data_IF_851063149064
#
_entry.id   IF_851063149064
#
_cell.length_a   1.000
_cell.length_b   1.000
_cell.length_c   1.000
_cell.angle_alpha   90.00
_cell.angle_beta   90.00
_cell.angle_gamma   90.00
#
_symmetry.space_group_name_H-M   'P 1'
#
loop_
_entity.id
_entity.type
_entity.pdbx_description
1 polymer ?
#
# COMPACT_ATOMS: atom_id res chain seq x y z
N UNK A 1 -30.59 10.94 -8.28
CA UNK A 1 -30.31 11.30 -7.46
C UNK A 1 -29.64 12.35 -6.44
N UNK A 2 -29.38 12.10 -5.04
CA UNK A 2 -29.42 13.59 -4.23
C UNK A 2 -27.70 13.36 -4.33
N UNK A 3 -27.24 14.80 -4.91
CA UNK A 3 -25.89 15.30 -4.62
C UNK A 3 -25.60 15.85 -3.75
N UNK A 4 -24.19 15.60 -2.64
CA UNK A 4 -23.84 16.66 -1.57
C UNK A 4 -22.60 17.55 -2.27
N UNK A 5 -22.83 18.35 -3.46
CA UNK A 5 -21.81 19.31 -3.95
C UNK A 5 -21.34 20.00 -2.68
N UNK A 6 -20.27 20.49 -2.93
CA UNK A 6 -19.78 21.49 -1.35
C UNK A 6 -19.62 22.51 -2.06
N UNK A 7 -19.76 23.03 -2.87
CA UNK A 7 -19.87 24.40 -3.49
C UNK A 7 -21.35 25.14 -3.88
N UNK A 8 -20.96 26.35 -3.89
CA UNK A 8 -22.17 26.89 -4.76
C UNK A 8 -22.63 26.44 -5.99
N UNK A 9 -21.99 26.47 -6.75
CA UNK A 9 -22.14 25.94 -8.11
C UNK A 9 -21.84 25.19 -8.66
N UNK A 10 -22.19 24.02 -9.48
CA UNK A 10 -21.59 23.09 -10.14
C UNK A 10 -21.01 23.65 -11.44
N UNK A 11 -20.40 23.62 -11.89
CA UNK A 11 -19.82 24.03 -13.72
C UNK A 11 -19.97 22.59 -14.48
N UNK A 12 -20.65 23.52 -16.07
CA UNK A 12 -21.25 22.65 -16.52
C UNK A 12 -20.49 21.17 -17.05
N UNK A 13 -19.22 21.50 -17.33
CA UNK A 13 -18.20 20.30 -17.06
C UNK A 13 -18.21 19.22 -16.06
N UNK A 14 -18.49 19.87 -14.40
CA UNK A 14 -18.92 18.83 -13.52
C UNK A 14 -19.70 18.14 -13.54
N UNK A 15 -21.00 18.74 -14.34
CA UNK A 15 -22.13 18.94 -14.31
C UNK A 15 -22.28 17.13 -15.41
N UNK A 16 -21.59 17.15 -16.46
CA UNK A 16 -21.57 16.15 -17.25
C UNK A 16 -21.02 15.33 -16.83
N UNK A 17 -19.35 15.43 -15.70
CA UNK A 17 -18.95 14.10 -15.06
C UNK A 17 -19.42 13.69 -13.99
N UNK A 18 -20.36 14.75 -13.60
CA UNK A 18 -21.03 13.71 -12.85
C UNK A 18 -22.62 12.81 -13.18
N UNK A 19 -22.86 13.10 -14.02
CA UNK A 19 -24.14 12.44 -14.40
C UNK A 19 -23.09 11.15 -14.98
N UNK A 20 -21.87 11.19 -15.72
CA UNK A 20 -21.31 10.07 -16.29
C UNK A 20 -21.06 9.18 -15.27
N UNK A 21 -20.47 9.35 -14.01
CA UNK A 21 -20.48 8.59 -12.89
C UNK A 21 -21.38 8.20 -12.13
N UNK A 22 -22.88 8.44 -12.17
CA UNK A 22 -24.19 8.78 -11.46
C UNK A 22 -24.76 6.86 -12.45
N UNK A 23 -24.20 7.24 -14.18
CA UNK A 23 -24.75 6.48 -15.04
C UNK A 23 -24.37 5.12 -15.04
N UNK A 24 -22.36 5.44 -14.58
CA UNK A 24 -21.59 4.13 -14.67
C UNK A 24 -22.02 3.23 -13.02
N UNK A 25 -22.25 3.86 -12.05
CA UNK A 25 -22.19 3.52 -10.64
C UNK A 25 -23.92 2.98 -10.82
N UNK A 26 -24.89 3.47 -11.40
CA UNK A 26 -26.29 2.49 -11.03
C UNK A 26 -26.31 1.50 -12.06
N UNK A 27 -25.37 1.63 -13.45
CA UNK A 27 -25.57 0.10 -14.46
C UNK A 27 -24.38 -0.67 -13.83
N UNK A 28 -23.78 -0.50 -12.75
CA UNK A 28 -22.56 -0.96 -12.09
C UNK A 28 -21.18 -1.75 -13.21
N UNK A 29 -21.07 -0.55 -13.87
CA UNK A 29 -20.06 -0.54 -15.07
C UNK A 29 -19.10 0.19 -14.01
N UNK A 30 -17.99 -0.13 -14.29
CA UNK A 30 -16.40 0.49 -14.37
C UNK A 30 -16.44 1.45 -15.12
N UNK A 31 -15.95 2.52 -14.64
CA UNK A 31 -15.28 3.84 -15.35
C UNK A 31 -14.04 4.33 -15.29
N UNK A 32 -13.76 4.74 -16.75
CA UNK A 32 -12.11 4.98 -16.77
C UNK A 32 -12.33 6.55 -17.38
N UNK A 33 -12.14 7.67 -16.71
CA UNK A 33 -12.36 9.04 -17.07
C UNK A 33 -11.42 10.23 -17.00
N UNK A 34 -11.02 10.16 -18.12
CA UNK A 34 -9.89 11.24 -18.56
C UNK A 34 -10.54 13.05 -18.35
N UNK A 35 -10.29 13.41 -16.83
CA UNK A 35 -10.14 14.89 -16.20
C UNK A 35 -9.62 15.58 -16.03
N UNK A 36 -9.25 16.42 -16.55
CA UNK A 36 -8.39 17.70 -16.74
C UNK A 36 -8.03 18.18 -15.27
N UNK A 37 -7.06 19.41 -15.36
CA UNK A 37 -6.80 19.05 -13.45
C UNK A 37 -7.19 20.77 -13.59
N UNK A 38 -8.07 20.85 -12.61
CA UNK A 38 -8.78 22.11 -12.09
C UNK A 38 -10.34 21.83 -12.72
N UNK A 39 -11.19 21.22 -12.81
CA UNK A 39 -12.21 21.11 -13.28
C UNK A 39 -12.98 20.82 -12.12
N UNK A 40 -12.40 19.99 -10.91
CA UNK A 40 -12.79 19.92 -9.39
C UNK A 40 -13.22 18.36 -9.50
N UNK A 41 -12.36 17.08 -9.96
CA UNK A 41 -12.59 16.20 -10.32
C UNK A 41 -13.33 15.56 -8.64
N UNK A 42 -11.82 15.54 -7.74
CA UNK A 42 -12.37 15.36 -5.97
C UNK A 42 -13.89 15.26 -5.79
N UNK A 43 -14.49 16.90 -6.29
CA UNK A 43 -15.88 17.44 -5.47
C UNK A 43 -16.69 16.46 -6.21
N UNK A 44 -16.70 16.44 -7.58
CA UNK A 44 -17.63 15.70 -8.34
C UNK A 44 -17.69 14.69 -8.37
N UNK A 45 -16.52 13.86 -8.05
CA UNK A 45 -16.75 12.31 -7.66
C UNK A 45 -17.22 12.11 -6.11
N UNK A 46 -16.92 12.67 -5.11
CA UNK A 46 -17.10 12.61 -3.54
C UNK A 46 -18.73 12.53 -3.45
N UNK A 47 -19.00 14.33 -3.86
CA UNK A 47 -20.64 14.42 -4.38
C UNK A 47 -21.72 13.56 -4.55
N UNK A 48 -21.38 12.99 -5.73
CA UNK A 48 -22.21 11.86 -6.39
C UNK A 48 -22.11 10.07 -5.59
N UNK A 49 -21.12 10.13 -5.34
CA UNK A 49 -20.74 8.74 -4.88
C UNK A 49 -21.40 8.69 -3.44
N UNK A 50 -20.89 9.63 -2.55
CA UNK A 50 -20.79 9.42 -1.06
C UNK A 50 -22.87 9.08 -0.72
N UNK A 51 -23.62 10.02 -1.44
CA UNK A 51 -24.96 9.97 -0.73
C UNK A 51 -25.28 8.48 -1.64
N UNK A 52 -24.58 7.86 -2.81
CA UNK A 52 -24.53 6.60 -3.58
C UNK A 52 -24.34 5.49 -2.34
N UNK A 53 -23.26 5.77 -1.81
CA UNK A 53 -23.06 4.56 -0.51
C UNK A 53 -23.68 4.35 0.47
N UNK A 54 -24.27 5.48 0.84
CA UNK A 54 -24.92 5.80 1.73
C UNK A 54 -26.33 5.00 1.95
N UNK A 55 -26.93 5.46 0.79
CA UNK A 55 -28.15 4.68 0.61
C UNK A 55 -28.29 2.75 0.05
N UNK A 56 -27.15 2.69 -0.12
CA UNK A 56 -27.12 1.18 -0.76
C UNK A 56 -26.34 0.75 0.39
N UNK A 57 -25.79 1.30 1.62
CA UNK A 57 -25.14 0.75 3.01
C UNK A 57 -23.70 -0.43 2.21
N UNK A 58 -22.81 0.44 1.39
CA UNK A 58 -21.62 0.39 0.72
C UNK A 58 -20.63 1.44 1.22
N UNK A 59 -19.49 1.14 0.99
CA UNK A 59 -18.10 1.86 1.55
C UNK A 59 -17.19 2.01 0.25
N UNK A 60 -16.83 3.54 0.99
CA UNK A 60 -16.23 4.14 -0.27
C UNK A 60 -14.57 4.40 0.14
N UNK A 61 -13.75 3.54 -0.58
CA UNK A 61 -12.42 3.84 -1.30
C UNK A 61 -12.10 4.84 -1.84
N UNK A 62 -11.42 5.80 -1.18
CA UNK A 62 -10.83 6.80 -2.33
C UNK A 62 -9.52 7.23 -2.06
N UNK A 63 -9.02 6.17 -3.31
CA UNK A 63 -7.55 5.59 -3.55
C UNK A 63 -6.61 6.59 -3.87
N UNK A 64 -5.04 7.14 -3.33
CA UNK A 64 -4.66 8.30 -4.08
C UNK A 64 -3.08 7.75 -3.75
N UNK A 65 -1.93 8.19 -4.24
CA UNK A 65 -0.84 7.82 -4.20
C UNK A 65 0.41 9.36 -3.64
N UNK A 66 -0.77 10.32 -3.41
CA UNK A 66 0.19 11.53 -2.90
C UNK A 66 -1.10 12.14 -1.29
N UNK A 67 0.14 12.07 0.19
CA UNK A 67 -0.36 12.79 0.71
C UNK A 67 -1.35 14.43 0.84
N UNK A 68 -0.73 15.18 -0.19
CA UNK A 68 -1.37 16.38 -0.51
C UNK A 68 -2.75 16.54 -1.28
N UNK A 69 -3.13 15.24 -1.78
CA UNK A 69 -4.73 14.51 -2.32
C UNK A 69 -5.16 14.11 -1.79
N UNK A 70 -4.74 13.54 -0.23
CA UNK A 70 -5.30 12.97 0.82
C UNK A 70 -6.23 13.90 1.60
N UNK A 71 -5.64 15.34 1.76
CA UNK A 71 -5.90 16.43 2.18
C UNK A 71 -7.21 17.33 1.76
N UNK A 72 -7.02 17.06 -0.25
CA UNK A 72 -7.90 17.60 -0.58
C UNK A 72 -9.24 16.59 -0.60
N UNK A 73 -9.37 15.54 -0.48
CA UNK A 73 -10.57 14.59 -0.16
C UNK A 73 -11.11 15.20 0.94
N UNK A 74 -10.30 15.04 2.02
CA UNK A 74 -10.73 15.13 3.92
C UNK A 74 -11.25 16.84 3.59
N UNK A 75 -10.73 18.03 3.68
CA UNK A 75 -11.31 18.95 2.89
C UNK A 75 -12.91 19.34 2.16
N UNK A 76 -12.55 18.62 1.13
CA UNK A 76 -14.24 18.12 0.03
C UNK A 76 -14.59 17.73 1.22
N UNK A 77 -15.01 16.47 1.92
CA UNK A 77 -15.81 15.43 2.94
C UNK A 77 -16.11 16.70 4.06
N UNK A 78 -15.70 17.31 4.56
CA UNK A 78 -15.67 18.23 5.74
C UNK A 78 -16.93 19.14 4.91
N UNK A 79 -16.52 20.07 4.25
CA UNK A 79 -17.62 20.70 3.53
C UNK A 79 -18.74 20.32 3.34
N UNK A 80 -18.51 19.44 2.42
CA UNK A 80 -19.73 18.52 2.11
C UNK A 80 -20.61 18.20 3.13
N UNK A 81 -20.20 17.93 4.47
CA UNK A 81 -20.43 17.00 5.96
C UNK A 81 -21.44 18.46 6.64
N UNK A 82 -20.46 19.79 6.78
CA UNK A 82 -21.42 21.08 6.58
C UNK A 82 -22.52 21.45 6.30
N UNK A 83 -22.37 21.67 4.86
CA UNK A 83 -23.17 22.24 3.67
C UNK A 83 -24.50 21.51 4.21
N UNK A 84 -23.91 20.07 3.55
CA UNK A 84 -25.20 19.23 3.72
C UNK A 84 -25.88 18.54 5.18
N UNK A 85 -25.52 18.95 5.94
CA UNK A 85 -25.99 18.41 7.50
C UNK A 85 -26.01 16.78 7.07
N UNK A 86 -24.55 16.50 6.41
CA UNK A 86 -24.81 14.92 6.10
C UNK A 86 -24.29 14.50 7.47
N UNK A 87 -24.73 12.83 7.84
CA UNK A 87 -24.30 12.13 8.36
C UNK A 87 -23.57 10.54 7.92
N UNK A 88 -22.01 10.74 8.00
CA UNK A 88 -21.61 9.95 7.20
C UNK A 88 -20.10 9.91 8.45
N UNK A 89 -19.05 8.90 7.86
CA UNK A 89 -17.91 8.78 8.80
C UNK A 89 -16.73 8.55 7.96
N UNK A 90 -16.06 9.13 8.28
CA UNK A 90 -14.82 9.34 7.43
C UNK A 90 -13.05 8.86 8.27
N UNK A 91 -12.33 8.50 7.55
CA UNK A 91 -10.97 7.74 8.23
C UNK A 91 -9.98 7.88 6.77
N UNK A 92 -8.91 8.76 7.12
CA UNK A 92 -7.86 9.00 6.00
C UNK A 92 -7.13 7.83 6.48
N UNK A 93 -5.93 7.03 5.79
CA UNK A 93 -4.94 6.38 6.72
C UNK A 93 -3.62 6.39 5.25
N UNK A 94 -2.47 6.29 6.02
CA UNK A 94 -1.49 6.22 5.16
C UNK A 94 -0.41 4.94 5.42
N UNK A 95 0.19 4.77 4.98
CA UNK A 95 1.42 3.13 5.18
C UNK A 95 1.35 3.64 6.88
N UNK A 96 1.13 2.13 7.30
CA UNK A 96 1.48 1.61 8.62
C UNK A 96 3.01 2.39 9.31
N UNK A 97 3.81 2.17 8.60
CA UNK A 97 4.98 2.59 8.60
C UNK A 97 5.16 3.90 9.23
N UNK A 98 4.59 4.87 8.10
CA UNK A 98 3.90 6.69 8.46
C UNK A 98 3.18 6.81 9.59
N UNK A 99 2.56 5.77 10.10
CA UNK A 99 1.40 6.03 11.34
C UNK A 99 2.40 6.12 12.45
N UNK A 100 3.01 4.54 12.59
CA UNK A 100 3.90 4.90 13.60
C UNK A 100 4.64 5.88 14.93
N UNK A 101 4.43 6.16 15.80
CA UNK A 101 4.81 6.47 16.84
C UNK A 101 6.58 6.07 17.74
N UNK A 102 6.82 4.73 17.41
CA UNK A 102 8.02 4.80 17.33
C UNK A 102 9.12 5.36 16.78
N UNK A 103 9.93 5.90 17.61
CA UNK A 103 11.41 6.46 17.14
C UNK A 103 12.29 5.76 15.96
N UNK A 104 12.57 6.59 14.32
CA UNK A 104 13.41 5.90 13.73
C UNK A 104 12.81 5.01 13.07
N UNK A 105 11.74 4.61 12.90
CA UNK A 105 11.37 3.39 12.02
C UNK A 105 10.80 4.41 10.49
N UNK A 106 11.44 5.38 9.68
CA UNK A 106 10.90 5.63 9.04
C UNK A 106 12.61 5.68 8.08
N UNK A 107 13.01 4.95 8.39
CA UNK A 107 14.35 4.32 7.24
C UNK A 107 14.23 2.75 7.67
N UNK A 108 13.50 2.34 8.19
CA UNK A 108 13.08 0.66 7.81
C UNK A 108 12.99 0.23 6.57
N UNK A 109 12.21 0.79 5.03
CA UNK A 109 11.71 -0.06 4.32
C UNK A 109 10.65 -0.87 4.35
N UNK A 110 10.70 -1.88 3.80
CA UNK A 110 9.60 -3.11 4.01
C UNK A 110 9.54 -3.93 5.19
N UNK A 111 11.08 -3.98 5.81
CA UNK A 111 11.14 -4.49 6.33
C UNK A 111 10.49 -3.79 8.49
N UNK A 112 9.57 -2.52 8.54
CA UNK A 112 9.21 -2.12 9.01
C UNK A 112 7.88 -3.38 9.70
N UNK A 113 7.12 -4.32 8.93
CA UNK A 113 6.31 -5.18 9.78
C UNK A 113 6.82 -5.97 10.36
N UNK A 114 8.00 -6.46 9.93
CA UNK A 114 8.45 -7.44 10.63
C UNK A 114 9.00 -7.17 11.97
N UNK A 115 9.93 -5.86 11.95
CA UNK A 115 9.91 -5.27 13.55
C UNK A 115 8.56 -4.99 14.26
N UNK A 116 7.33 -4.22 13.32
CA UNK A 116 6.17 -4.20 14.33
C UNK A 116 5.74 -5.55 14.71
N UNK A 117 5.64 -6.56 14.14
CA UNK A 117 5.30 -7.73 14.61
C UNK A 117 5.88 -8.18 15.86
N UNK A 118 7.60 -8.22 15.68
CA UNK A 118 8.33 -8.71 16.55
C UNK A 118 7.83 -7.84 17.72
N UNK A 119 7.78 -6.38 18.54
CA UNK A 119 7.69 -6.13 19.17
C UNK A 119 6.18 -6.50 19.52
N UNK A 120 4.92 -6.26 18.91
CA UNK A 120 4.01 -6.49 19.30
C UNK A 120 3.76 -7.87 20.32
N UNK A 121 4.38 -9.10 19.28
CA UNK A 121 4.03 -10.28 19.89
C UNK A 121 5.12 -10.36 21.54
N UNK A 122 5.86 -9.79 21.55
CA UNK A 122 6.79 -9.48 22.78
C UNK A 122 6.43 -8.72 23.92
N UNK A 123 5.12 -7.96 23.42
CA UNK A 123 4.62 -7.03 24.26
C UNK A 123 5.60 -5.80 24.98
N UNK A 124 6.25 -5.63 23.87
CA UNK A 124 7.11 -4.24 24.04
C UNK A 124 6.75 -3.04 23.87
N UNK A 125 5.64 -2.84 22.51
CA UNK A 125 5.26 -1.75 22.18
C UNK A 125 4.03 -0.95 22.61
N UNK A 126 4.89 -0.20 23.57
CA UNK A 126 3.73 1.15 24.65
C UNK A 126 2.34 1.35 24.21
N UNK A 127 2.90 1.92 22.55
CA UNK A 127 1.67 2.36 21.81
C UNK A 127 0.53 1.29 21.69
N UNK A 128 0.59 0.03 21.28
CA UNK A 128 0.08 -1.37 21.08
C UNK A 128 -0.68 -1.75 22.13
N UNK A 129 0.40 -1.92 23.38
CA UNK A 129 -0.60 -2.34 24.87
C UNK A 129 -1.13 -0.91 25.54
N UNK A 130 -1.11 -0.04 25.34
CA UNK A 130 -2.01 0.72 25.91
C UNK A 130 -3.07 0.93 24.70
N UNK A 131 -3.05 0.72 23.19
CA UNK A 131 -4.33 0.80 22.39
C UNK A 131 -5.67 -0.20 23.04
N UNK A 132 -5.10 -1.75 23.55
CA UNK A 132 -5.49 -2.54 24.22
C UNK A 132 -5.36 -3.07 25.56
N UNK A 133 -6.48 -3.42 26.08
CA UNK A 133 -6.55 -4.19 27.44
C UNK A 133 -6.55 -5.56 27.41
N UNK A 134 -6.44 -6.09 28.45
CA UNK A 134 -6.68 -7.37 28.93
C UNK A 134 -7.73 -8.05 28.05
N UNK A 135 -9.21 -7.90 27.89
CA UNK A 135 -10.17 -8.01 26.99
C UNK A 135 -10.99 -7.40 26.17
N UNK A 136 -9.95 -6.40 25.42
CA UNK A 136 -10.60 -6.07 24.38
C UNK A 136 -9.86 -4.39 24.32
N UNK A 137 -10.39 -3.06 24.07
CA UNK A 137 -9.72 -2.02 23.69
C UNK A 137 -9.81 -1.24 25.40
N UNK A 138 -8.88 -0.70 25.97
CA UNK A 138 -9.01 0.18 26.71
C UNK A 138 -9.56 1.13 27.03
N UNK A 139 -9.67 2.17 28.13
CA UNK A 139 -10.52 2.98 28.76
C UNK A 139 -10.56 4.26 27.48
N UNK A 140 -8.93 4.27 27.44
CA UNK A 140 -8.40 5.47 26.72
C UNK A 140 -8.55 5.32 25.47
N UNK A 141 -8.49 4.20 24.30
CA UNK A 141 -9.08 4.15 23.46
C UNK A 141 -10.52 4.10 23.17
N UNK A 142 -11.46 4.08 24.14
CA UNK A 142 -12.79 4.01 23.77
C UNK A 142 -13.00 5.80 23.94
N UNK A 143 -12.40 6.22 24.41
CA UNK A 143 -12.68 7.53 25.07
C UNK A 143 -12.01 8.56 23.52
N UNK A 144 -10.86 7.72 23.19
CA UNK A 144 -10.29 8.63 21.84
C UNK A 144 -11.46 8.79 21.11
N UNK A 145 -11.83 7.12 20.51
CA UNK A 145 -12.70 6.83 19.89
C UNK A 145 -14.16 7.94 19.95
N UNK A 146 -14.57 7.66 20.85
CA UNK A 146 -16.04 8.72 21.19
C UNK A 146 -15.76 10.05 20.96
N UNK A 147 -14.97 11.01 21.62
CA UNK A 147 -14.10 12.01 21.29
C UNK A 147 -13.82 12.83 20.18
N UNK A 148 -13.33 11.73 19.02
CA UNK A 148 -12.52 11.94 17.93
C UNK A 148 -13.74 11.63 16.76
N UNK A 149 -14.96 11.88 17.01
CA UNK A 149 -15.86 11.77 15.35
C UNK A 149 -15.65 12.70 14.40
N UNK A 150 -15.20 13.96 14.67
CA UNK A 150 -14.88 14.62 13.38
C UNK A 150 -14.31 13.41 11.77
N UNK A 151 -14.18 14.52 10.76
CA UNK A 151 -13.41 14.14 9.86
C UNK A 151 -11.83 14.51 9.99
N UNK A 152 -10.78 13.83 10.07
CA UNK A 152 -9.70 13.96 10.57
C UNK A 152 -8.68 13.97 9.15
N UNK A 153 -7.92 15.03 8.89
CA UNK A 153 -6.46 14.72 7.80
C UNK A 153 -5.48 13.39 8.70
N UNK A 154 -4.74 12.92 7.85
CA UNK A 154 -4.56 12.15 8.60
C UNK A 154 -3.05 12.88 9.77
N UNK A 155 -1.97 13.79 9.15
CA UNK A 155 -1.56 14.34 10.37
C UNK A 155 -2.37 14.71 11.23
N UNK A 156 -3.23 15.68 11.61
CA UNK A 156 -4.57 15.99 12.61
C UNK A 156 -4.51 14.64 13.26
N UNK A 157 -4.64 13.44 12.81
CA UNK A 157 -5.37 12.51 13.91
C UNK A 157 -4.15 11.55 14.42
N UNK A 158 -2.54 11.64 13.79
CA UNK A 158 -1.85 11.26 14.23
C UNK A 158 -1.26 12.19 15.88
N UNK A 159 -1.38 13.55 15.21
CA UNK A 159 -1.21 14.38 16.40
C UNK A 159 -1.95 14.04 17.54
N UNK A 160 -3.16 13.95 17.36
CA UNK A 160 -4.34 13.75 18.49
C UNK A 160 -3.81 12.38 19.31
N UNK A 161 -3.73 11.20 18.62
CA UNK A 161 -3.00 10.14 18.89
C UNK A 161 -1.79 9.56 19.90
N UNK A 162 -0.79 10.47 19.15
CA UNK A 162 0.52 10.73 19.84
C UNK A 162 0.02 11.06 21.41
N UNK A 163 -0.40 12.38 21.59
CA UNK A 163 -1.01 12.65 22.93
C UNK A 163 -1.46 12.07 24.05
N UNK A 164 -2.37 10.92 23.36
CA UNK A 164 -2.88 9.97 24.28
C UNK A 164 -1.92 8.43 24.30
N UNK A 165 -0.63 8.66 23.57
CA UNK A 165 0.25 7.70 23.79
C UNK A 165 -0.34 5.96 23.15
N UNK A 166 -1.27 6.42 22.33
CA UNK A 166 -1.95 5.51 21.87
C UNK A 166 -1.60 4.99 20.00
N UNK A 167 -1.84 3.55 19.61
CA UNK A 167 -1.06 3.24 18.15
C UNK A 167 -2.16 4.35 17.13
N UNK A 168 -1.51 5.13 16.79
CA UNK A 168 -2.31 5.87 15.81
C UNK A 168 -2.80 4.84 14.12
N UNK A 169 -2.17 3.85 14.02
CA UNK A 169 -2.61 2.42 13.11
C UNK A 169 -3.53 2.01 13.43
N UNK A 170 -3.66 1.37 14.94
CA UNK A 170 -4.54 0.35 15.22
C UNK A 170 -6.34 1.13 15.77
N UNK A 171 -5.84 3.34 15.93
CA UNK A 171 -6.97 3.52 16.10
C UNK A 171 -8.02 3.93 14.64
N UNK A 172 -6.66 4.18 13.65
CA UNK A 172 -7.34 4.26 12.28
C UNK A 172 -8.45 3.01 11.66
N UNK A 173 -7.73 1.49 12.40
CA UNK A 173 -8.01 0.84 11.68
C UNK A 173 -9.43 0.56 12.42
N UNK A 174 -9.41 0.98 13.77
CA UNK A 174 -10.66 1.02 14.64
C UNK A 174 -11.87 1.71 14.53
N UNK A 175 -11.34 3.29 14.05
CA UNK A 175 -12.35 3.53 13.03
C UNK A 175 -12.59 3.28 11.32
N UNK A 176 -11.61 2.73 10.46
CA UNK A 176 -12.06 2.74 10.02
C UNK A 176 -13.51 1.42 9.28
N UNK A 177 -13.31 0.53 10.26
CA UNK A 177 -14.56 -0.42 11.17
C UNK A 177 -15.83 0.42 10.92
N UNK A 178 -15.97 1.61 11.14
CA UNK A 178 -17.45 2.07 11.14
C UNK A 178 -17.54 3.12 10.06
N UNK A 179 -16.32 3.50 9.28
CA UNK A 179 -15.82 4.47 8.36
C UNK A 179 -16.97 3.77 6.97
N UNK A 180 -17.90 5.04 6.91
CA UNK A 180 -18.40 5.19 5.60
C UNK A 180 -17.52 5.09 4.43
N UNK A 181 -16.35 6.27 4.26
CA UNK A 181 -15.83 6.69 3.56
C UNK A 181 -14.13 6.48 4.30
N UNK A 182 -13.57 5.34 3.44
CA UNK A 182 -11.96 5.12 3.57
C UNK A 182 -10.79 5.90 2.52
N UNK A 183 -10.30 7.13 2.78
CA UNK A 183 -9.35 7.84 1.89
C UNK A 183 -7.85 6.94 2.97
N UNK A 184 -7.09 6.60 1.34
CA UNK A 184 -6.04 5.40 1.77
C UNK A 184 -4.83 5.44 0.64
N UNK A 185 -3.80 4.77 0.24
CA UNK A 185 -2.77 4.48 -0.30
C UNK A 185 -3.17 3.67 -1.45
N UNK A 186 -3.08 3.35 -2.44
CA UNK A 186 -3.41 2.12 -3.45
C UNK A 186 -2.74 0.88 -2.90
N UNK A 187 -2.57 0.75 -2.26
CA UNK A 187 -1.88 -0.56 -1.91
C UNK A 187 -2.54 -0.98 -0.22
N UNK A 188 -3.73 -0.44 -0.06
CA UNK A 188 -4.50 -0.58 0.94
C UNK A 188 -5.56 -1.77 0.20
N UNK A 189 -6.07 -1.27 -0.93
CA UNK A 189 -6.90 -2.11 -1.64
C UNK A 189 -6.07 -3.18 -3.16
N UNK A 190 -4.52 -2.73 -3.52
CA UNK A 190 -4.34 -3.85 -4.78
C UNK A 190 -3.20 -4.45 -4.35
N UNK A 191 -2.66 -4.44 -2.79
CA UNK A 191 -1.56 -4.95 -2.24
C UNK A 191 -2.42 -6.80 -2.00
N UNK A 192 -2.74 -7.71 -1.94
CA UNK A 192 -3.56 -8.52 -1.40
C UNK A 192 -3.47 -8.97 -0.22
N UNK A 193 -2.23 -9.20 0.27
CA UNK A 193 -1.63 -9.67 1.64
C UNK A 193 -1.76 -7.90 2.90
N UNK A 194 -1.83 -6.84 2.11
CA UNK A 194 -2.37 -5.56 2.81
C UNK A 194 -3.42 -5.75 3.09
N UNK A 195 -4.70 -6.30 1.81
CA UNK A 195 -5.64 -5.90 1.83
C UNK A 195 -6.49 -6.95 2.18
N UNK A 196 -5.78 -8.03 2.88
CA UNK A 196 -6.44 -9.02 3.67
C UNK A 196 -6.75 -8.62 5.05
N UNK A 197 -5.23 -8.40 5.26
CA UNK A 197 -5.51 -7.46 6.72
C UNK A 197 -6.31 -6.65 7.14
N UNK A 198 -5.99 -5.72 6.17
CA UNK A 198 -7.13 -4.61 6.63
C UNK A 198 -8.14 -4.49 6.20
N UNK A 199 -8.66 -5.46 5.36
CA UNK A 199 -10.26 -5.18 4.99
C UNK A 199 -10.47 -6.63 6.14
N UNK A 200 -9.89 -7.79 6.58
CA UNK A 200 -10.38 -8.44 7.96
C UNK A 200 -10.69 -7.49 9.17
N UNK A 201 -9.39 -6.40 9.34
CA UNK A 201 -9.51 -6.28 10.67
C UNK A 201 -10.48 -4.87 10.56
N UNK A 202 -11.45 -4.47 9.47
CA UNK A 202 -11.49 -2.89 9.49
C UNK A 202 -13.52 -4.20 9.13
N UNK A 203 -13.42 -5.07 9.21
CA UNK A 203 -14.71 -5.84 8.56
C UNK A 203 -15.09 -5.39 7.39
N UNK A 204 -14.57 -5.19 6.26
CA UNK A 204 -14.73 -4.53 4.71
C UNK A 204 -14.77 -5.61 3.65
N UNK A 205 -15.38 -5.35 2.60
CA UNK A 205 -15.65 -6.33 1.57
C UNK A 205 -15.27 -5.79 0.33
N UNK A 206 -14.89 -5.94 -1.05
CA UNK A 206 -14.74 -5.87 -2.40
C UNK A 206 -16.10 -5.64 -2.56
N UNK A 207 -16.76 -7.07 -2.41
CA UNK A 207 -18.27 -6.47 -2.88
C UNK A 207 -19.34 -5.64 -2.51
N UNK A 208 -18.83 -5.32 -1.39
CA UNK A 208 -19.67 -3.79 -0.97
C UNK A 208 -19.18 -2.50 -0.59
N UNK A 209 -18.22 -2.46 -1.90
CA UNK A 209 -17.29 -1.29 -2.32
C UNK A 209 -17.45 -0.72 -3.34
N UNK A 210 -16.96 0.80 -3.21
CA UNK A 210 -16.99 1.20 -4.51
C UNK A 210 -15.39 1.98 -4.15
N UNK A 211 -14.66 1.83 -5.34
CA UNK A 211 -13.49 1.87 -5.69
C UNK A 211 -13.01 3.37 -6.38
N UNK A 212 -12.20 4.24 -5.66
CA UNK A 212 -11.88 5.91 -6.26
C UNK A 212 -10.52 5.72 -6.64
N UNK A 213 -10.34 5.27 -7.73
CA UNK A 213 -8.63 5.59 -7.92
C UNK A 213 -8.05 6.94 -8.48
N UNK A 214 -8.14 8.13 -7.69
CA UNK A 214 -7.29 9.61 -8.34
C UNK A 214 -5.82 9.17 -8.50
N UNK A 215 -5.51 10.26 -9.45
CA UNK A 215 -4.31 10.31 -10.28
C UNK A 215 -4.04 8.84 -10.51
N UNK A 216 -4.81 7.86 -11.73
CA UNK A 216 -5.26 6.54 -12.03
C UNK A 216 -3.76 6.34 -13.19
N UNK A 217 -3.18 7.17 -13.46
CA UNK A 217 -2.05 7.11 -14.88
C UNK A 217 -0.76 6.67 -13.73
N UNK A 218 -0.68 6.71 -12.63
CA UNK A 218 0.17 5.93 -11.66
C UNK A 218 0.25 4.67 -11.28
N UNK A 219 -1.47 4.21 -11.04
CA UNK A 219 -1.77 2.65 -10.74
C UNK A 219 -0.85 1.64 -11.60
N UNK A 220 -0.68 1.65 -12.92
CA UNK A 220 -0.08 0.63 -13.53
C UNK A 220 1.40 0.38 -12.83
N UNK A 221 1.85 1.67 -12.71
CA UNK A 221 3.63 1.60 -12.53
C UNK A 221 3.37 1.03 -10.73
N UNK A 222 2.47 1.85 -10.05
CA UNK A 222 2.56 1.24 -8.32
C UNK A 222 2.22 -0.44 -8.52
N UNK A 223 1.78 -0.85 -9.29
CA UNK A 223 1.15 -2.41 -9.52
C UNK A 223 2.22 -3.08 -9.37
N UNK A 224 2.90 -2.31 -10.55
CA UNK A 224 3.93 -3.41 -10.98
C UNK A 224 4.91 -3.39 -9.73
N UNK A 225 5.33 -2.18 -8.93
CA UNK A 225 6.27 -2.05 -7.94
C UNK A 225 5.74 -2.88 -6.89
N UNK A 226 5.08 -2.78 -6.50
CA UNK A 226 4.38 -3.84 -5.72
C UNK A 226 4.43 -5.18 -5.88
N UNK A 227 4.57 -6.04 -7.07
CA UNK A 227 5.31 -7.50 -7.16
C UNK A 227 6.61 -7.42 -7.54
N UNK A 228 7.42 -6.62 -7.71
CA UNK A 228 8.86 -6.49 -8.16
C UNK A 228 9.20 -6.90 -6.69
N UNK A 229 11.01 -7.34 -7.07
CA UNK A 229 12.13 -7.25 -6.08
C UNK A 229 13.59 -7.15 -6.81
N UNK A 230 14.00 -6.72 -5.91
CA UNK A 230 15.73 -6.48 -6.24
C UNK A 230 16.15 -7.13 -5.02
N UNK A 231 17.97 -7.20 -5.54
CA UNK A 231 19.04 -7.27 -4.55
C UNK A 231 19.99 -6.97 -5.72
N UNK A 232 21.03 -6.75 -4.59
CA UNK A 232 22.33 -5.76 -4.97
C UNK A 232 23.40 -6.29 -4.49
N UNK A 233 24.73 -6.17 -5.51
CA UNK A 233 26.22 -6.21 -4.54
C UNK A 233 26.01 -5.83 -3.11
N UNK A 234 25.75 -4.37 -2.56
CA UNK A 234 25.66 -3.62 -1.51
C UNK A 234 24.48 -4.31 -0.72
N UNK A 235 23.52 -5.21 -0.80
CA UNK A 235 22.73 -5.82 0.17
C UNK A 235 23.24 -6.92 0.42
N UNK A 236 23.79 -7.55 -0.39
CA UNK A 236 24.60 -9.58 0.04
C UNK A 236 25.61 -8.95 0.75
N UNK A 237 27.00 -8.17 0.43
CA UNK A 237 27.77 -7.64 1.12
C UNK A 237 27.63 -7.38 2.50
N UNK A 238 26.62 -6.18 2.79
CA UNK A 238 26.06 -6.27 4.39
C UNK A 238 25.27 -7.20 5.25
N UNK A 239 24.19 -8.04 4.28
CA UNK A 239 23.66 -9.33 4.61
C UNK A 239 24.67 -10.40 5.39
N UNK A 240 26.13 -10.55 4.80
CA UNK A 240 27.58 -11.34 4.88
C UNK A 240 27.99 -10.92 5.91
N UNK A 241 28.34 -9.21 6.53
CA UNK A 241 28.59 -8.68 7.76
C UNK A 241 27.57 -8.94 9.23
N UNK A 242 26.22 -8.91 8.10
CA UNK A 242 25.36 -9.18 9.99
C UNK A 242 25.56 -10.53 10.11
N UNK A 243 25.70 -11.11 9.20
CA UNK A 243 25.52 -13.17 9.41
C UNK A 243 26.95 -13.54 10.32
N UNK A 244 28.20 -12.53 10.20
CA UNK A 244 29.45 -12.73 11.29
C UNK A 244 29.12 -13.68 12.60
N UNK A 245 27.95 -13.41 13.27
CA UNK A 245 27.97 -14.23 14.35
C UNK A 245 26.75 -15.57 14.44
N UNK A 246 26.40 -15.90 13.14
CA UNK A 246 25.74 -16.55 12.28
C UNK A 246 26.27 -17.53 11.58
N UNK A 247 27.01 -18.32 12.06
CA UNK A 247 27.79 -19.01 11.56
C UNK A 247 27.05 -20.09 10.21
N UNK A 248 25.82 -21.03 10.43
CA UNK A 248 24.94 -21.28 9.28
C UNK A 248 24.27 -20.60 8.21
N UNK A 249 23.91 -19.32 8.69
CA UNK A 249 23.52 -18.39 7.49
C UNK A 249 24.79 -17.48 6.80
N UNK A 250 25.90 -17.26 7.36
CA UNK A 250 26.80 -16.77 6.27
C UNK A 250 27.63 -18.42 5.42
N UNK A 251 27.41 -19.51 6.09
CA UNK A 251 27.98 -20.05 5.13
C UNK A 251 26.61 -20.17 3.80
N UNK A 252 25.52 -19.75 4.04
CA UNK A 252 24.72 -19.60 3.13
C UNK A 252 24.42 -18.36 2.07
N UNK A 253 24.81 -17.24 2.84
CA UNK A 253 25.04 -15.99 2.19
C UNK A 253 26.05 -15.87 1.48
N UNK A 254 27.28 -17.06 1.75
CA UNK A 254 28.32 -16.68 0.75
C UNK A 254 28.16 -17.77 -0.48
N UNK A 255 27.14 -18.54 -0.35
CA UNK A 255 26.81 -19.39 -1.66
C UNK A 255 25.73 -18.61 -2.69
N UNK A 256 25.03 -17.63 -1.72
CA UNK A 256 24.82 -16.55 -2.69
C UNK A 256 25.31 -15.81 -3.29
N UNK A 257 26.11 -15.31 -2.46
CA UNK A 257 27.16 -14.07 -3.19
C UNK A 257 27.91 -15.36 -4.16
N UNK A 258 28.31 -16.14 -4.34
CA UNK A 258 29.11 -16.59 -5.14
C UNK A 258 28.68 -16.92 -6.59
N UNK A 259 27.21 -17.78 -6.25
CA UNK A 259 26.16 -17.46 -7.72
C UNK A 259 26.11 -15.81 -7.97
N UNK A 260 26.09 -15.15 -7.03
CA UNK A 260 25.59 -13.39 -7.81
C UNK A 260 26.73 -12.64 -8.39
N UNK A 261 27.84 -13.40 -8.11
CA UNK A 261 28.87 -13.16 -8.98
C UNK A 261 29.35 -13.97 -9.84
N UNK A 262 28.92 -14.76 -10.06
CA UNK A 262 29.14 -16.48 -11.14
C UNK A 262 27.90 -15.24 -12.50
N UNK A 263 27.18 -14.81 -12.11
CA UNK A 263 26.05 -14.17 -12.96
C UNK A 263 26.40 -12.88 -13.29
N UNK A 264 27.33 -12.75 -12.56
CA UNK A 264 27.53 -10.76 -12.89
C UNK A 264 28.74 -10.43 -13.64
N UNK A 265 29.50 -11.67 -14.12
CA UNK A 265 31.05 -12.40 -14.53
C UNK A 265 30.51 -11.75 -16.26
N UNK A 266 31.37 -10.83 -16.69
CA UNK A 266 31.69 -10.16 -18.14
C UNK A 266 29.90 -9.55 -18.13
N UNK A 267 29.44 -8.90 -17.40
CA UNK A 267 28.28 -8.19 -17.83
C UNK A 267 29.08 -6.58 -18.01
N UNK A 268 28.22 -6.16 -19.20
CA UNK A 268 28.71 -4.76 -19.94
C UNK A 268 27.84 -3.67 -19.20
N UNK A 269 26.64 -4.04 -19.28
CA UNK A 269 25.39 -3.00 -18.89
C UNK A 269 24.06 -3.79 -18.19
N UNK A 270 23.45 -4.72 -19.19
CA UNK A 270 22.35 -4.96 -18.63
C UNK A 270 22.30 -6.79 -19.41
N UNK A 271 21.34 -7.45 -18.69
CA UNK A 271 21.27 -9.10 -19.64
C UNK A 271 20.17 -9.59 -18.97
N UNK A 272 19.44 -10.26 -19.86
CA UNK A 272 17.89 -11.11 -18.67
C UNK A 272 19.27 -12.53 -18.25
N UNK A 273 18.35 -13.01 -17.36
CA UNK A 273 19.01 -14.01 -16.90
C UNK A 273 17.74 -14.99 -16.46
N UNK A 274 17.99 -16.53 -16.43
CA UNK A 274 17.06 -17.15 -16.33
C UNK A 274 17.02 -17.69 -14.96
N UNK A 275 15.99 -18.28 -14.49
CA UNK A 275 15.66 -18.90 -13.33
C UNK A 275 16.52 -19.43 -12.76
N UNK A 276 16.92 -20.42 -13.48
CA UNK A 276 18.34 -21.39 -13.02
C UNK A 276 19.16 -20.99 -13.14
N UNK A 277 19.69 -20.01 -13.58
CA UNK A 277 20.90 -19.34 -13.21
C UNK A 277 20.84 -18.94 -12.09
N UNK A 278 20.32 -18.31 -10.73
CA UNK A 278 20.18 -18.12 -9.80
C UNK A 278 19.47 -19.14 -8.93
N UNK A 279 19.76 -20.11 -9.07
CA UNK A 279 18.85 -21.39 -8.34
C UNK A 279 19.62 -21.86 -7.38
N UNK A 280 18.81 -22.25 -6.54
CA UNK A 280 19.50 -23.30 -4.65
C UNK A 280 18.72 -24.94 -4.92
N UNK A 281 19.30 -25.45 -4.59
CA UNK A 281 18.87 -26.59 -4.58
C UNK A 281 18.01 -27.01 -3.08
N UNK A 282 18.19 -25.91 -2.26
CA UNK A 282 17.72 -26.35 -0.64
C UNK A 282 16.98 -25.03 -0.45
N UNK A 283 16.76 -24.23 -1.83
CA UNK A 283 16.20 -22.93 -1.61
C UNK A 283 14.94 -22.48 -0.17
N UNK A 284 14.15 -23.59 0.05
CA UNK A 284 13.22 -23.40 1.26
C UNK A 284 13.68 -23.40 2.46
N UNK A 285 15.04 -24.35 2.65
CA UNK A 285 15.68 -24.47 4.22
C UNK A 285 16.82 -23.17 4.48
N UNK A 286 17.13 -22.74 2.93
CA UNK A 286 17.91 -21.46 3.02
C UNK A 286 17.05 -20.15 3.46
N UNK A 287 15.55 -19.83 3.21
CA UNK A 287 15.06 -19.00 2.98
C UNK A 287 14.44 -19.62 5.06
N UNK A 288 14.18 -20.51 5.52
CA UNK A 288 13.49 -20.41 6.49
C UNK A 288 14.58 -20.16 7.88
N UNK A 289 16.07 -20.45 7.49
CA UNK A 289 16.97 -20.08 8.08
C UNK A 289 17.52 -18.86 8.47
N UNK A 290 17.39 -18.23 7.09
CA UNK A 290 17.58 -16.79 7.06
C UNK A 290 16.31 -15.60 7.65
N UNK A 291 15.11 -16.23 7.36
CA UNK A 291 14.46 -15.62 8.32
C UNK A 291 13.96 -15.55 10.05
N UNK A 292 14.66 -16.78 10.31
CA UNK A 292 15.19 -17.32 11.61
C UNK A 292 15.90 -16.08 12.46
N UNK A 293 17.05 -16.00 11.19
CA UNK A 293 18.38 -14.81 11.66
C UNK A 293 17.56 -13.53 11.85
N UNK A 294 17.06 -13.49 10.85
CA UNK A 294 16.56 -11.68 10.58
C UNK A 294 15.99 -11.51 11.42
N UNK A 295 14.45 -12.42 12.45
CA UNK A 295 14.07 -12.56 13.53
C UNK A 295 15.21 -11.83 14.71
N UNK A 296 15.90 -12.97 14.96
CA UNK A 296 16.82 -12.24 16.19
C UNK A 296 17.56 -10.96 16.11
N UNK A 297 17.90 -10.57 14.77
CA UNK A 297 18.78 -9.91 14.31
C UNK A 297 17.43 -8.52 14.89
N UNK A 298 15.92 -8.49 14.39
CA UNK A 298 15.41 -8.01 14.61
C UNK A 298 15.11 -7.01 16.41
N UNK A 299 15.84 -8.10 16.87
CA UNK A 299 15.25 -7.81 18.70
C UNK A 299 16.44 -6.40 19.00
N UNK A 300 17.99 -6.99 18.19
CA UNK A 300 18.81 -6.06 18.35
C UNK A 300 18.73 -4.80 17.77
N UNK A 301 18.30 -4.68 15.95
CA UNK A 301 18.86 -3.54 15.24
C UNK A 301 17.21 -3.90 14.61
N UNK A 302 16.42 -2.55 13.93
CA UNK A 302 16.03 -2.10 13.35
C UNK A 302 15.66 -2.52 12.29
N UNK A 303 16.73 -3.36 11.11
CA UNK A 303 16.82 -3.33 10.04
C UNK A 303 17.80 -4.73 9.82
N UNK A 304 17.43 -5.84 9.28
CA UNK A 304 18.37 -6.79 8.65
C UNK A 304 18.55 -6.78 7.37
N UNK A 305 19.60 -6.88 7.02
CA UNK A 305 19.74 -6.89 5.77
C UNK A 305 19.82 -8.64 5.06
N UNK A 306 20.13 -9.59 5.94
CA UNK A 306 19.39 -10.78 5.52
C UNK A 306 18.12 -11.07 5.33
N UNK A 307 17.07 -10.63 6.58
CA UNK A 307 15.87 -10.47 5.68
C UNK A 307 15.34 -9.86 3.98
N UNK A 308 16.10 -9.18 3.82
CA UNK A 308 16.33 -8.49 2.66
C UNK A 308 16.51 -9.44 1.85
N UNK A 309 17.27 -10.15 1.83
CA UNK A 309 18.25 -11.63 0.98
C UNK A 309 17.32 -12.36 1.18
N UNK A 310 16.68 -13.26 2.17
CA UNK A 310 15.53 -13.69 2.50
C UNK A 310 14.36 -13.48 1.40
N UNK A 311 13.68 -12.30 1.36
CA UNK A 311 12.35 -11.55 1.11
C UNK A 311 12.90 -11.73 -0.53
N UNK A 312 13.95 -11.21 -1.41
CA UNK A 312 14.63 -11.54 -2.73
C UNK A 312 14.44 -12.79 -3.36
N UNK A 313 14.75 -14.03 -2.42
CA UNK A 313 14.80 -15.59 -2.42
C UNK A 313 13.46 -16.10 -2.93
N UNK A 314 12.51 -15.65 -2.05
CA UNK A 314 11.20 -15.82 -2.18
C UNK A 314 10.62 -15.39 -2.91
N UNK A 315 10.71 -14.12 -3.75
CA UNK A 315 9.67 -13.62 -5.13
C UNK A 315 11.16 -14.05 -6.14
N UNK A 316 12.33 -14.15 -5.97
CA UNK A 316 13.35 -14.72 -7.40
C UNK A 316 12.38 -16.30 -7.47
N UNK A 317 12.21 -17.01 -6.41
CA UNK A 317 11.34 -18.30 -6.84
C UNK A 317 9.67 -18.07 -7.47
N UNK A 318 9.31 -17.12 -7.76
CA UNK A 318 7.91 -16.43 -8.38
C UNK A 318 7.66 -17.02 -9.76
N UNK A 319 6.57 -16.94 -10.45
CA UNK A 319 6.25 -17.32 -12.05
C UNK A 319 7.09 -16.71 -12.24
N UNK A 320 7.17 -17.29 -14.30
CA UNK A 320 7.83 -16.53 -15.13
C UNK A 320 7.14 -15.70 -15.71
N UNK A 321 5.36 -16.06 -16.20
CA UNK A 321 4.56 -15.58 -16.64
C UNK A 321 4.41 -14.28 -15.96
N UNK A 322 4.27 -13.03 -16.99
CA UNK A 322 4.11 -11.78 -17.02
C UNK A 322 5.06 -10.75 -15.76
N UNK A 323 6.62 -11.61 -15.63
CA UNK A 323 7.82 -11.13 -15.59
C UNK A 323 8.34 -11.19 -16.09
N UNK A 324 9.81 -10.54 -15.46
CA UNK A 324 11.03 -10.57 -16.12
C UNK A 324 12.38 -10.58 -15.16
N UNK A 325 13.57 -11.37 -15.59
CA UNK A 325 14.46 -11.42 -14.71
C UNK A 325 15.51 -11.15 -15.15
N UNK A 326 16.24 -9.74 -15.44
CA UNK A 326 17.46 -9.43 -15.46
C UNK A 326 18.45 -9.27 -14.42
N UNK A 327 19.93 -8.50 -15.00
CA UNK A 327 20.96 -8.07 -14.27
C UNK A 327 21.17 -6.75 -14.98
N UNK A 328 21.29 -5.79 -14.01
CA UNK A 328 21.89 -4.43 -14.40
C UNK A 328 23.27 -3.88 -13.64
N UNK A 329 23.93 -2.98 -14.57
CA UNK A 329 25.31 -2.69 -13.68
C UNK A 329 24.37 -0.97 -13.31
N UNK A 330 24.82 -0.80 -11.87
CA UNK A 330 24.69 0.74 -11.95
C UNK A 330 25.96 0.73 -10.87
N UNK A 331 26.15 2.29 -11.45
CA UNK A 331 27.07 3.20 -10.18
C UNK A 331 26.73 3.78 -9.19
N UNK A 332 27.21 3.18 -7.81
CA UNK A 332 26.54 3.98 -6.81
C UNK A 332 27.97 4.60 -5.49
N UNK A 333 27.86 5.74 -6.05
CA UNK A 333 28.87 6.25 -5.02
C UNK A 333 30.70 6.01 -5.28
N UNK A 334 30.98 5.89 -6.55
CA UNK A 334 31.93 5.19 -7.33
C UNK A 334 32.43 3.73 -7.28
N UNK A 335 31.37 2.83 -6.94
CA UNK A 335 31.66 1.69 -6.68
C UNK A 335 30.58 1.53 -7.81
N UNK A 336 30.80 0.07 -8.24
CA UNK A 336 30.35 -0.60 -9.09
C UNK A 336 29.44 -1.58 -8.56
N UNK A 337 28.22 -1.48 -8.67
CA UNK A 337 26.63 -2.19 -8.26
C UNK A 337 26.27 -2.90 -9.06
N UNK A 338 25.99 -4.12 -8.99
CA UNK A 338 25.28 -4.56 -9.75
C UNK A 338 23.61 -5.00 -9.00
N UNK A 339 22.43 -5.23 -9.71
CA UNK A 339 21.33 -5.26 -9.05
C UNK A 339 20.64 -6.71 -10.25
N UNK A 340 20.04 -7.60 -9.59
CA UNK A 340 19.18 -8.73 -9.86
C UNK A 340 18.21 -8.41 -9.21
N UNK A 341 17.28 -8.23 -10.68
CA UNK A 341 15.88 -7.75 -10.36
C UNK A 341 14.62 -8.68 -11.16
N UNK A 342 13.85 -8.95 -10.24
CA UNK A 342 12.46 -9.62 -10.90
C UNK A 342 12.09 -8.99 -10.70
N UNK A 343 11.05 -8.25 -11.92
CA UNK A 343 10.29 -7.11 -12.15
C UNK A 343 8.78 -7.53 -12.87
N UNK A 344 7.67 -7.76 -12.14
CA UNK A 344 6.77 -7.82 -12.56
C UNK A 344 6.15 -6.49 -13.97
N UNK A 345 5.97 -7.10 -15.37
CA UNK A 345 5.63 -6.70 -16.96
C UNK A 345 3.55 -6.33 -16.37
N UNK A 346 3.17 -7.09 -15.93
CA UNK A 346 1.67 -7.05 -15.95
C UNK A 346 0.89 -6.88 -14.61
N UNK A 347 0.59 -5.82 -14.70
CA UNK A 347 -0.44 -4.98 -13.51
C UNK A 347 -1.50 -5.95 -13.30
N UNK A 348 -2.20 -6.15 -14.09
CA UNK A 348 -3.10 -7.01 -14.43
C UNK A 348 -3.74 -8.12 -13.13
N UNK A 349 -2.26 -8.51 -12.85
CA UNK A 349 -2.51 -9.68 -11.76
C UNK A 349 -3.10 -9.31 -10.34
N UNK A 350 -2.81 -7.99 -9.53
CA UNK A 350 -3.34 -7.29 -8.89
C UNK A 350 -4.65 -6.69 -9.29
N UNK A 351 -5.33 -6.30 -10.13
CA UNK A 351 -6.13 -5.94 -10.59
C UNK A 351 -7.36 -6.73 -10.96
N UNK A 352 -7.22 -8.07 -11.29
CA UNK A 352 -8.29 -9.46 -11.52
C UNK A 352 -9.89 -9.10 -10.13
N UNK A 353 -8.75 -9.54 -9.32
CA UNK A 353 -9.74 -9.77 -8.21
C UNK A 353 -10.62 -8.62 -7.69
N UNK A 354 -10.06 -7.08 -7.63
CA UNK A 354 -10.51 -6.16 -7.55
C UNK A 354 -11.72 -5.98 -8.13
N UNK A 355 -11.69 -6.16 -9.69
CA UNK A 355 -12.30 -5.97 -11.08
C UNK A 355 -13.25 -6.63 -10.75
N UNK A 356 -13.06 -7.99 -10.41
CA UNK A 356 -14.50 -8.56 -10.38
C UNK A 356 -15.61 -8.67 -9.16
N UNK A 357 -14.82 -8.26 -8.06
CA UNK A 357 -15.71 -8.10 -7.15
C UNK A 357 -15.99 -6.63 -6.74
N UNK A 358 -15.38 -5.52 -7.38
CA UNK A 358 -15.89 -3.98 -6.65
C UNK A 358 -16.34 -3.36 -8.04
N UNK A 359 -16.69 -2.42 -7.49
CA UNK A 359 -16.41 -1.51 -8.88
C UNK A 359 -15.60 -0.17 -8.58
N UNK A 360 -15.16 0.26 -9.79
CA UNK A 360 -13.76 1.09 -9.79
C UNK A 360 -14.53 2.51 -10.92
N UNK A 361 -14.02 3.56 -10.02
CA UNK A 361 -13.86 4.62 -11.01
C UNK A 361 -12.25 4.92 -10.95
N UNK A 362 -11.53 5.05 -11.83
CA UNK A 362 -10.61 5.70 -12.34
C UNK A 362 -10.42 6.84 -13.28
N UNK A 363 -9.85 7.83 -12.22
CA UNK A 363 -9.61 9.07 -12.75
C UNK A 363 -8.51 9.74 -12.80
N UNK A 364 -8.16 10.84 -13.96
CA UNK A 364 -6.81 11.74 -14.07
C UNK A 364 -6.64 12.56 -15.21
N UNK A 365 -5.94 13.82 -14.77
CA UNK A 365 -5.64 14.81 -15.78
C UNK A 365 -4.76 14.06 -17.26
N UNK A 366 -4.54 13.08 -16.76
CA UNK A 366 -3.43 12.12 -18.16
C UNK A 366 -3.34 10.76 -18.22
N UNK A 367 -4.66 10.59 -18.18
CA UNK A 367 -5.07 9.09 -18.65
C UNK A 367 -5.93 9.11 -20.13
N UNK A 368 -4.68 9.25 -21.22
CA UNK A 368 -4.93 9.03 -22.32
C UNK A 368 -3.51 8.12 -22.93
N UNK A 369 -4.00 6.92 -24.21
CA UNK A 369 -5.05 7.15 -24.86
C UNK A 369 -6.06 6.13 -23.48
N UNK A 370 -7.46 6.34 -23.10
CA UNK A 370 -8.51 6.07 -22.17
C UNK A 370 -8.41 4.02 -22.38
N UNK A 371 -8.37 3.27 -23.77
CA UNK A 371 -8.12 2.05 -24.01
C UNK A 371 -7.23 1.52 -23.67
N UNK A 372 -5.55 2.10 -23.85
CA UNK A 372 -4.58 1.57 -23.15
C UNK A 372 -4.33 1.29 -21.83
N UNK A 373 -5.21 2.03 -21.09
CA UNK A 373 -5.27 1.78 -19.57
C UNK A 373 -6.09 0.71 -19.43
N UNK A 374 -7.84 0.88 -19.96
CA UNK A 374 -8.50 -0.29 -20.12
C UNK A 374 -7.27 -1.47 -20.30
N UNK A 375 -7.30 -1.39 -20.98
CA UNK A 375 -6.25 -3.52 -21.47
C UNK A 375 -5.26 -3.61 -20.71
N UNK A 376 -4.38 -2.17 -20.47
CA UNK A 376 -3.53 -2.98 -19.32
C UNK A 376 -3.48 -3.05 -17.83
N UNK A 377 -5.01 -2.51 -17.88
CA UNK A 377 -5.68 -2.55 -15.86
C UNK A 377 -7.09 -4.42 -16.71
N UNK A 378 -6.79 -4.72 -17.06
CA UNK A 378 -7.62 -5.84 -17.48
C UNK A 378 -9.71 -5.37 -17.06
N UNK A 379 -9.49 -3.94 -17.70
CA UNK A 379 -10.89 -3.57 -16.99
C UNK A 379 -11.70 -3.84 -18.56
N UNK A 380 -12.69 -4.78 -18.00
CA UNK A 380 -13.63 -5.19 -19.31
C UNK A 380 -15.12 -4.78 -19.49
#
# INVERSE_FOLDING_TARGET
MKIFFPYEKIRNIQDDFIKDILKAVEQKKHLIAHAPTGIGKTAGVLSSIVPYILEKKLTLFFLTSRHTQHRIAVETLKEMKEKHKANFSVVDLIGKRHMCSQFGVEAMGSQFYNFCKALVEKNECEFYENTYGGLGYSFETRNFLGSNKEVYHVEEFLDLARKTKLCPYELALLKAKRSDVVIADYSYVFNPSIREAFFTKANKFLEKSIIIVDEAHNLPARLRDMMSSVISTFIIERALKEAEPYEEAHVVLREVKDKFEEICSNLEDEKLVRKEEFYFEKLYDMIDLLDAVSEDIFEKKKISYIGLVSEFLKAWNGDDDGFARYLEKDGYKGKTNFKLNYKCLDPNFLMREVVDKSQLILMSGTLLPLEMYRDLLGIV
#
